data_IF_221466527109
#
_entry.id   IF_221466527109
#
_cell.length_a   1.000
_cell.length_b   1.000
_cell.length_c   1.000
_cell.angle_alpha   90.00
_cell.angle_beta   90.00
_cell.angle_gamma   90.00
#
_symmetry.space_group_name_H-M   'P 1'
#
loop_
_entity.id
_entity.type
_entity.pdbx_description
1 polymer ?
#
# COMPACT_ATOMS: atom_id res chain seq x y z
N UNK A 1 4.14 18.14 39.67
CA UNK A 1 5.52 18.09 39.13
C UNK A 1 5.62 16.46 37.96
N UNK A 2 4.43 15.46 38.38
CA UNK A 2 4.83 14.53 37.20
C UNK A 2 3.64 14.77 35.92
N UNK A 3 3.08 15.88 36.04
CA UNK A 3 2.41 16.26 34.59
C UNK A 3 3.62 17.09 33.53
N UNK A 4 4.01 17.78 34.46
CA UNK A 4 5.51 18.82 33.81
C UNK A 4 6.40 18.08 33.04
N UNK A 5 6.55 16.50 33.73
CA UNK A 5 7.62 15.94 32.68
C UNK A 5 7.28 15.21 31.46
N UNK A 6 5.79 14.92 31.42
CA UNK A 6 5.07 14.23 30.60
C UNK A 6 4.58 15.31 29.10
N UNK A 7 4.56 16.83 29.89
CA UNK A 7 4.37 17.39 28.47
C UNK A 7 6.12 18.41 27.78
N UNK A 8 7.11 17.90 28.67
CA UNK A 8 8.61 18.40 28.71
C UNK A 8 8.99 17.20 27.32
N UNK A 9 8.69 15.81 27.41
CA UNK A 9 8.63 14.42 26.46
C UNK A 9 8.25 14.78 25.03
N UNK A 10 6.59 15.25 24.92
CA UNK A 10 5.86 16.09 23.80
C UNK A 10 6.95 16.99 23.70
N UNK A 11 7.07 17.84 23.48
CA UNK A 11 7.97 18.58 23.56
C UNK A 11 9.50 18.42 22.48
N UNK A 12 10.43 17.49 23.59
CA UNK A 12 11.31 17.12 22.76
C UNK A 12 11.53 16.00 21.37
N UNK A 13 10.28 15.34 21.63
CA UNK A 13 10.22 14.81 20.65
C UNK A 13 10.07 15.65 19.29
N UNK A 14 9.21 16.79 19.36
CA UNK A 14 8.98 17.71 17.93
C UNK A 14 10.61 18.10 17.66
N UNK A 15 11.49 18.67 18.54
CA UNK A 15 12.90 19.42 18.63
C UNK A 15 13.78 18.43 17.97
N UNK A 16 13.70 17.04 17.84
CA UNK A 16 14.48 16.16 17.18
C UNK A 16 13.92 15.86 15.93
N UNK A 17 14.40 16.30 14.77
CA UNK A 17 13.68 16.56 13.29
C UNK A 17 13.59 15.28 12.62
N UNK A 18 12.63 14.17 13.16
CA UNK A 18 12.17 12.84 12.62
C UNK A 18 11.18 13.36 11.46
N UNK A 19 11.64 14.04 10.40
CA UNK A 19 10.78 13.79 9.30
C UNK A 19 10.34 13.06 8.81
N UNK A 20 9.28 12.63 9.51
CA UNK A 20 8.03 11.42 9.17
C UNK A 20 7.69 11.43 7.62
N UNK A 21 8.91 11.27 7.10
CA UNK A 21 8.62 10.82 5.31
C UNK A 21 7.36 9.62 5.10
N UNK A 22 6.26 10.44 4.08
CA UNK A 22 4.96 9.64 3.82
C UNK A 22 5.83 8.41 2.91
N UNK A 23 5.88 7.18 2.93
CA UNK A 23 6.17 6.09 2.14
C UNK A 23 5.44 5.49 1.17
N UNK A 24 6.38 5.71 0.09
CA UNK A 24 5.93 4.96 -0.99
C UNK A 24 5.85 3.19 -1.47
N UNK A 25 5.11 2.80 -1.53
CA UNK A 25 4.87 1.32 -1.30
C UNK A 25 4.27 1.50 -3.10
N UNK A 26 5.09 0.38 -4.14
CA UNK A 26 5.26 0.10 -5.02
C UNK A 26 4.50 -1.16 -5.21
N UNK A 27 3.32 -1.64 -5.41
CA UNK A 27 2.82 -2.03 -6.45
C UNK A 27 3.02 -3.16 -7.62
N UNK A 28 4.23 -2.66 -8.02
CA UNK A 28 4.84 -2.89 -9.17
C UNK A 28 6.53 -2.86 -9.20
N UNK A 29 7.03 -3.55 -7.84
CA UNK A 29 8.05 -3.42 -8.28
C UNK A 29 9.19 -4.77 -9.18
N UNK A 30 10.11 -4.46 -9.71
CA UNK A 30 10.13 -4.91 -10.98
C UNK A 30 9.71 -5.69 -11.99
N UNK A 31 8.19 -4.85 -12.28
CA UNK A 31 7.27 -5.41 -13.01
C UNK A 31 6.67 -6.15 -12.98
N UNK A 32 6.78 -6.72 -11.70
CA UNK A 32 5.70 -7.87 -10.93
C UNK A 32 4.37 -7.21 -10.82
N UNK A 33 3.60 -7.66 -11.63
CA UNK A 33 2.04 -7.13 -11.71
C UNK A 33 1.35 -8.50 -10.89
N UNK A 34 1.79 -8.88 -10.36
CA UNK A 34 1.21 -10.27 -9.41
C UNK A 34 0.08 -9.70 -8.38
N UNK A 35 -0.07 -8.23 -7.68
CA UNK A 35 -0.95 -7.74 -6.88
C UNK A 35 -2.14 -7.48 -8.07
N UNK A 36 -2.52 -7.29 -9.08
CA UNK A 36 -3.21 -6.94 -9.85
C UNK A 36 -4.03 -8.01 -10.23
N UNK A 37 -5.66 -8.04 -9.49
CA UNK A 37 -6.89 -9.01 -10.08
C UNK A 37 -8.11 -8.41 -10.61
N UNK A 38 -8.85 -8.78 -11.33
CA UNK A 38 -10.11 -8.45 -11.49
C UNK A 38 -11.17 -8.30 -10.16
N UNK A 39 -12.25 -7.15 -10.21
CA UNK A 39 -13.14 -6.67 -9.42
C UNK A 39 -13.89 -7.90 -9.46
N UNK A 40 -14.03 -8.55 -7.91
CA UNK A 40 -14.99 -9.85 -7.74
C UNK A 40 -16.75 -9.44 -8.56
N UNK A 41 -17.05 -10.32 -9.46
CA UNK A 41 -18.38 -9.90 -10.13
C UNK A 41 -17.92 -9.79 -11.33
N UNK A 42 -16.91 -9.34 -12.35
CA UNK A 42 -17.11 -9.41 -13.69
C UNK A 42 -16.29 -10.10 -14.44
N UNK A 43 -17.40 -10.84 -15.73
CA UNK A 43 -17.38 -11.91 -16.26
C UNK A 43 -15.25 -11.69 -17.12
N UNK A 44 -14.57 -12.63 -17.06
CA UNK A 44 -13.55 -12.20 -17.77
C UNK A 44 -13.66 -12.71 -19.31
N UNK A 45 -14.59 -13.13 -20.21
CA UNK A 45 -15.04 -13.39 -21.16
C UNK A 45 -15.05 -12.04 -22.47
N UNK A 46 -13.67 -11.85 -23.23
CA UNK A 46 -13.82 -10.90 -23.89
C UNK A 46 -12.55 -10.04 -23.19
N UNK A 47 -11.80 -9.85 -22.59
CA UNK A 47 -10.75 -9.65 -21.79
C UNK A 47 -9.65 -10.32 -22.34
N UNK A 48 -8.20 -9.13 -22.81
CA UNK A 48 -6.84 -10.21 -22.76
C UNK A 48 -5.98 -9.15 -22.10
N UNK A 49 -5.31 -9.91 -21.43
CA UNK A 49 -4.70 -9.53 -20.32
C UNK A 49 -2.75 -10.18 -20.18
N UNK A 50 -2.03 -9.57 -20.31
CA UNK A 50 -0.82 -10.12 -21.21
C UNK A 50 0.38 -8.89 -20.27
N UNK A 51 1.49 -9.14 -20.09
CA UNK A 51 2.57 -8.98 -19.58
C UNK A 51 3.50 -8.55 -21.02
N UNK A 52 3.97 -7.12 -21.76
CA UNK A 52 4.46 -6.61 -22.62
C UNK A 52 5.38 -5.67 -22.82
N UNK A 53 6.87 -5.84 -22.68
CA UNK A 53 7.76 -4.86 -22.71
C UNK A 53 7.93 -4.41 -21.48
N UNK A 54 7.48 -5.04 -20.42
CA UNK A 54 7.91 -5.02 -18.89
C UNK A 54 6.52 -4.03 -18.62
N UNK A 55 5.39 -3.99 -19.68
CA UNK A 55 4.17 -3.39 -19.18
C UNK A 55 2.85 -4.38 -19.29
N UNK A 56 1.76 -4.44 -18.09
CA UNK A 56 0.63 -4.93 -17.98
C UNK A 56 0.22 -4.47 -19.03
N UNK A 57 -0.49 -5.65 -19.98
CA UNK A 57 -1.50 -4.63 -20.98
C UNK A 57 -2.66 -5.56 -20.35
N UNK A 58 -3.70 -4.66 -20.87
CA UNK A 58 -5.26 -4.96 -20.68
C UNK A 58 -6.34 -4.35 -21.46
N UNK A 59 -6.69 -5.11 -22.14
CA UNK A 59 -7.53 -4.99 -23.46
C UNK A 59 -9.03 -5.41 -23.27
N UNK A 60 -10.14 -4.14 -22.97
CA UNK A 60 -11.63 -4.57 -23.21
C UNK A 60 -12.48 -4.77 -24.01
N UNK A 61 -12.36 -6.13 -24.47
CA UNK A 61 -13.72 -6.07 -25.69
C UNK A 61 -14.48 -6.34 -25.86
N UNK A 62 -15.33 -5.50 -24.33
CA UNK A 62 -16.65 -5.90 -24.07
C UNK A 62 -17.14 -4.43 -24.20
N UNK A 63 -18.62 -4.37 -23.49
CA UNK A 63 -19.47 -2.83 -23.53
C UNK A 63 -19.36 -2.48 -22.20
N UNK A 64 -18.89 -3.31 -21.11
CA UNK A 64 -19.07 -2.59 -20.08
C UNK A 64 -17.42 -2.34 -19.55
N UNK A 65 -17.41 -1.42 -18.49
CA UNK A 65 -16.41 -0.98 -18.01
C UNK A 65 -15.37 -2.23 -17.15
N UNK A 66 -14.16 -2.35 -17.18
CA UNK A 66 -13.42 -3.23 -16.75
C UNK A 66 -12.77 -2.59 -15.75
N UNK A 67 -12.79 -3.16 -14.02
CA UNK A 67 -12.03 -2.94 -13.23
C UNK A 67 -11.27 -4.07 -12.60
N UNK A 68 -10.13 -3.75 -12.96
CA UNK A 68 -8.75 -4.57 -12.00
C UNK A 68 -8.37 -3.84 -10.60
N UNK A 69 -8.12 -4.45 -9.53
CA UNK A 69 -8.13 -3.34 -8.13
C UNK A 69 -6.57 -4.60 -7.67
N UNK A 70 -5.95 -4.06 -6.85
CA UNK A 70 -5.22 -4.08 -6.26
C UNK A 70 -5.59 -5.69 -4.63
N UNK A 71 -4.52 -6.44 -4.68
CA UNK A 71 -4.57 -7.33 -3.59
C UNK A 71 -4.45 -6.30 -2.18
N UNK A 72 -3.31 -5.34 -2.21
CA UNK A 72 -3.39 -4.59 -0.73
C UNK A 72 -4.27 -3.73 -0.47
N UNK A 73 -5.03 -3.55 0.48
CA UNK A 73 -6.07 -2.75 0.54
C UNK A 73 -5.54 -1.79 1.54
N UNK A 74 -6.60 -0.49 1.62
CA UNK A 74 -6.00 0.33 2.42
C UNK A 74 -6.84 0.68 3.63
N UNK A 75 -6.22 0.69 4.99
CA UNK A 75 -7.33 1.13 6.03
C UNK A 75 -6.76 2.32 6.58
N UNK A 76 -5.88 3.06 6.21
CA UNK A 76 -5.55 4.31 6.48
C UNK A 76 -6.72 5.29 6.13
N UNK A 77 -7.20 6.26 6.60
CA UNK A 77 -8.07 7.29 6.10
C UNK A 77 -7.57 8.22 5.07
N UNK A 78 -6.03 8.21 5.12
CA UNK A 78 -4.84 9.07 3.75
C UNK A 78 -3.93 8.37 3.57
N UNK A 79 -4.35 8.80 2.17
CA UNK A 79 -3.37 8.02 1.12
C UNK A 79 -3.06 8.37 -0.14
N UNK A 80 -2.05 8.17 -1.01
CA UNK A 80 -1.75 8.34 -2.47
C UNK A 80 -1.95 6.99 -3.00
N UNK A 81 -2.08 7.77 -4.44
CA UNK A 81 -2.37 5.97 -5.40
C UNK A 81 -2.04 7.24 -6.68
N UNK A 82 -1.04 6.74 -7.11
CA UNK A 82 0.14 6.62 -8.77
C UNK A 82 -0.56 5.81 -9.32
N UNK A 83 -0.64 5.84 -10.72
CA UNK A 83 -0.60 4.92 -11.87
C UNK A 83 0.03 5.49 -13.09
N UNK A 84 1.23 5.56 -13.68
CA UNK A 84 2.00 5.61 -14.79
C UNK A 84 1.29 4.56 -15.59
N UNK A 85 0.12 5.13 -17.36
CA UNK A 85 -0.66 4.25 -17.87
C UNK A 85 -0.66 4.87 -19.20
N UNK A 86 -1.04 4.24 -20.29
CA UNK A 86 -1.42 4.61 -21.46
C UNK A 86 -2.68 4.02 -21.87
N UNK A 87 -3.49 4.81 -22.80
CA UNK A 87 -4.39 4.09 -24.06
C UNK A 87 -3.83 3.55 -25.17
N UNK A 88 -3.62 2.70 -25.42
CA UNK A 88 -3.08 2.32 -26.80
C UNK A 88 -3.86 2.14 -27.81
N UNK A 89 -5.33 2.32 -27.74
CA UNK A 89 -6.70 2.84 -28.65
C UNK A 89 -6.92 4.22 -28.72
N UNK A 90 -5.72 5.05 -28.08
CA UNK A 90 -6.43 6.50 -28.17
C UNK A 90 -5.91 7.50 -29.28
N UNK A 91 -5.24 6.73 -30.32
CA UNK A 91 -4.44 7.06 -31.57
C UNK A 91 -5.77 8.48 -32.10
N UNK A 92 -5.11 9.55 -32.74
CA UNK A 92 -6.32 10.51 -33.16
C UNK A 92 -6.88 9.44 -34.65
N UNK A 93 -7.68 10.19 -35.12
CA UNK A 93 -8.75 9.25 -36.22
C UNK A 93 -9.05 7.56 -36.14
N UNK A 94 -8.83 7.11 -35.24
CA UNK A 94 -8.99 5.43 -34.83
C UNK A 94 -10.15 5.36 -34.06
N UNK A 95 -10.70 4.21 -34.81
CA UNK A 95 -12.20 3.75 -34.12
C UNK A 95 -12.04 2.23 -34.19
N UNK A 96 -12.65 1.56 -33.03
CA UNK A 96 -12.92 0.27 -32.52
C UNK A 96 -14.13 -0.24 -32.86
N UNK A 97 -14.31 -1.52 -33.14
CA UNK A 97 -15.29 -2.40 -33.34
C UNK A 97 -15.37 -3.42 -31.76
N UNK A 98 -16.41 -3.46 -31.31
CA UNK A 98 -16.51 -4.39 -30.44
C UNK A 98 -17.69 -4.95 -30.91
N UNK A 99 -17.27 -6.65 -30.24
CA UNK A 99 -18.74 -7.05 -31.20
C UNK A 99 -19.28 -8.14 -29.72
N UNK A 100 -20.30 -7.83 -29.46
CA UNK A 100 -21.41 -8.25 -27.69
C UNK A 100 -21.46 -10.26 -28.75
N UNK A 101 -21.21 -10.18 -27.77
CA UNK A 101 -20.50 -11.62 -27.42
C UNK A 101 -22.14 -12.78 -27.95
N UNK A 102 -23.20 -12.01 -26.91
CA UNK A 102 -24.44 -12.28 -27.13
C UNK A 102 -25.01 -12.29 -28.34
N UNK A 103 -25.32 -11.12 -29.18
CA UNK A 103 -26.11 -10.28 -29.84
C UNK A 103 -25.38 -10.73 -31.67
N UNK A 104 -24.25 -11.06 -31.50
CA UNK A 104 -23.00 -10.83 -32.35
C UNK A 104 -22.97 -9.27 -33.78
N UNK A 105 -23.41 -8.85 -33.06
CA UNK A 105 -23.59 -7.19 -33.08
C UNK A 105 -22.49 -6.51 -33.19
N UNK A 106 -22.24 -5.36 -34.41
CA UNK A 106 -20.72 -4.83 -33.90
C UNK A 106 -21.22 -3.31 -33.76
N UNK A 107 -20.15 -2.78 -32.73
CA UNK A 107 -20.64 -1.26 -32.14
C UNK A 107 -19.43 -0.83 -32.50
N UNK A 108 -19.34 0.51 -33.08
CA UNK A 108 -17.66 1.12 -33.15
C UNK A 108 -18.01 2.09 -32.05
N UNK A 109 -16.60 1.88 -31.49
CA UNK A 109 -16.37 3.05 -30.44
C UNK A 109 -15.29 3.84 -30.54
N UNK A 110 -15.67 5.43 -30.69
CA UNK A 110 -14.53 6.34 -30.48
C UNK A 110 -14.55 6.98 -29.19
N UNK A 111 -13.32 7.36 -28.50
CA UNK A 111 -12.79 7.64 -27.77
C UNK A 111 -13.25 7.12 -26.45
N UNK A 112 -12.03 5.71 -26.38
CA UNK A 112 -12.41 4.99 -24.92
C UNK A 112 -11.75 5.79 -23.74
N UNK A 113 -12.55 5.18 -22.87
CA UNK A 113 -11.94 5.85 -21.62
C UNK A 113 -11.11 4.79 -20.55
N UNK A 114 -10.51 5.80 -20.05
CA UNK A 114 -9.71 4.67 -19.18
C UNK A 114 -8.97 5.64 -18.02
N UNK A 115 -8.34 4.97 -16.86
CA UNK A 115 -8.09 5.27 -15.46
C UNK A 115 -8.03 4.87 -14.26
N UNK A 116 -8.45 5.99 -12.70
CA UNK A 116 -7.50 5.14 -11.83
C UNK A 116 -8.75 4.90 -10.91
N UNK A 117 -9.02 3.88 -10.43
CA UNK A 117 -10.32 3.30 -9.07
C UNK A 117 -9.58 3.57 -7.50
N UNK A 118 -10.23 4.33 -7.12
CA UNK A 118 -9.84 4.28 -5.43
C UNK A 118 -11.36 4.65 -4.44
N UNK A 119 -11.13 4.18 -3.16
CA UNK A 119 -11.93 3.85 -2.65
C UNK A 119 -12.98 2.85 -2.82
N UNK A 120 -12.66 2.00 -3.49
CA UNK A 120 -13.04 0.94 -3.70
C UNK A 120 -13.72 -0.50 -2.29
N UNK A 121 -15.05 -0.49 -2.23
CA UNK A 121 -15.76 -1.22 -1.04
C UNK A 121 -15.48 -2.68 -1.36
N UNK A 122 -15.45 -3.20 -2.61
CA UNK A 122 -15.80 -4.22 -3.11
C UNK A 122 -16.99 -4.95 -3.41
N UNK A 123 -18.00 -4.03 -2.79
CA UNK A 123 -19.55 -4.07 -2.47
C UNK A 123 -20.24 -3.20 -3.67
N UNK A 124 -20.21 -2.70 -4.54
CA UNK A 124 -20.21 -1.88 -5.63
C UNK A 124 -20.40 0.00 -5.45
N UNK A 125 -19.38 0.23 -4.06
CA UNK A 125 -19.02 1.44 -4.45
C UNK A 125 -17.77 2.11 -4.48
N UNK A 126 -17.44 2.65 -5.45
CA UNK A 126 -15.87 3.01 -5.53
C UNK A 126 -16.05 4.69 -6.02
N UNK A 127 -14.77 5.26 -6.56
CA UNK A 127 -14.47 6.55 -6.50
C UNK A 127 -13.71 6.30 -7.77
N UNK A 128 -13.49 6.74 -8.63
CA UNK A 128 -12.64 6.80 -10.18
C UNK A 128 -12.06 7.96 -10.63
N UNK A 129 -10.96 8.09 -11.23
CA UNK A 129 -10.42 9.72 -12.06
C UNK A 129 -10.57 8.93 -13.67
N UNK A 130 -11.44 9.23 -14.31
CA UNK A 130 -11.84 8.52 -16.01
C UNK A 130 -11.34 9.68 -16.38
N UNK A 131 -10.59 9.67 -17.84
CA UNK A 131 -9.55 9.87 -18.57
C UNK A 131 -10.25 9.51 -19.98
N UNK A 132 -10.98 10.63 -20.73
CA UNK A 132 -11.66 10.39 -21.95
C UNK A 132 -11.33 11.46 -23.32
N UNK A 133 -10.52 11.40 -24.33
CA UNK A 133 -10.32 12.02 -25.15
C UNK A 133 -11.57 12.92 -26.38
N UNK A 134 -11.37 14.10 -25.95
CA UNK A 134 -12.22 15.02 -26.88
C UNK A 134 -11.33 15.95 -27.94
N UNK A 135 -12.23 16.31 -29.06
CA UNK A 135 -11.70 16.62 -30.14
C UNK A 135 -12.66 18.14 -30.31
N UNK A 136 -12.13 19.23 -30.64
CA UNK A 136 -12.64 20.38 -30.09
C UNK A 136 -14.21 20.40 -31.49
N UNK A 137 -13.82 19.96 -32.43
CA UNK A 137 -14.35 20.14 -33.87
C UNK A 137 -14.41 18.05 -34.93
N UNK A 138 -15.42 17.83 -34.87
CA UNK A 138 -15.50 16.76 -35.64
C UNK A 138 -14.43 16.77 -37.28
N UNK A 139 -13.94 15.71 -37.78
CA UNK A 139 -13.59 15.77 -38.77
C UNK A 139 -12.30 16.35 -39.39
N UNK A 140 -11.49 16.06 -38.42
CA UNK A 140 -9.63 16.72 -38.05
C UNK A 140 -9.72 18.14 -38.99
N UNK A 141 -10.59 19.13 -38.90
CA UNK A 141 -10.44 20.52 -39.10
C UNK A 141 -9.33 20.82 -38.71
N UNK A 142 -8.82 22.22 -39.86
CA UNK A 142 -7.81 22.87 -39.43
C UNK A 142 -7.68 23.70 -38.22
N UNK A 143 -8.63 23.41 -37.62
CA UNK A 143 -9.04 24.29 -36.30
C UNK A 143 -8.67 23.24 -35.00
N UNK A 144 -8.72 22.53 -35.22
CA UNK A 144 -9.26 21.16 -34.93
C UNK A 144 -8.12 21.34 -33.18
N UNK A 145 -8.51 20.81 -31.93
CA UNK A 145 -7.73 20.76 -30.99
C UNK A 145 -8.31 19.79 -30.26
N UNK A 146 -7.27 18.76 -29.84
CA UNK A 146 -7.43 17.73 -29.07
C UNK A 146 -6.80 18.05 -27.70
N UNK A 147 -8.04 17.08 -26.71
CA UNK A 147 -7.68 17.74 -25.38
C UNK A 147 -8.05 16.21 -24.60
N UNK A 148 -7.56 16.02 -23.48
CA UNK A 148 -8.30 15.38 -22.65
C UNK A 148 -9.10 15.77 -21.18
N UNK A 149 -10.04 15.04 -21.53
CA UNK A 149 -11.44 14.98 -20.68
C UNK A 149 -11.10 14.71 -19.16
N UNK A 150 -11.16 14.78 -17.85
CA UNK A 150 -10.80 14.25 -16.85
C UNK A 150 -11.94 14.60 -15.73
N UNK A 151 -12.70 13.26 -15.33
CA UNK A 151 -13.23 13.35 -14.40
C UNK A 151 -13.13 12.53 -12.94
N UNK A 152 -13.76 13.16 -12.01
CA UNK A 152 -14.06 12.44 -10.90
C UNK A 152 -15.32 11.73 -10.92
N UNK A 153 -15.03 10.98 -11.27
CA UNK A 153 -16.86 9.94 -10.65
C UNK A 153 -16.84 9.13 -9.27
N UNK A 154 -18.19 9.40 -8.80
CA UNK A 154 -18.70 8.30 -7.59
C UNK A 154 -19.43 7.53 -7.95
N UNK A 155 -19.72 6.15 -7.74
CA UNK A 155 -20.34 5.37 -8.29
C UNK A 155 -21.05 4.70 -7.12
N UNK A 156 -22.36 3.83 -7.19
CA UNK A 156 -22.82 3.95 -5.98
C UNK A 156 -23.49 2.63 -6.55
N UNK A 157 -23.25 1.30 -6.58
CA UNK A 157 -23.65 0.33 -7.74
C UNK A 157 -24.32 0.07 -8.95
N UNK A 158 -25.41 1.05 -9.45
CA UNK A 158 -25.78 1.34 -10.75
C UNK A 158 -25.30 2.80 -11.06
N UNK A 159 -25.65 3.76 -10.14
CA UNK A 159 -25.52 5.22 -10.14
C UNK A 159 -24.23 5.48 -10.37
N UNK A 160 -23.68 6.30 -11.43
CA UNK A 160 -22.96 7.12 -11.48
C UNK A 160 -22.90 8.44 -11.32
N UNK A 161 -22.58 9.29 -10.63
CA UNK A 161 -22.32 10.51 -10.12
C UNK A 161 -20.78 10.95 -10.99
N UNK A 162 -21.33 12.16 -11.46
CA UNK A 162 -19.92 13.33 -11.80
C UNK A 162 -19.53 14.63 -10.40
N UNK A 163 -18.55 14.42 -10.07
CA UNK A 163 -18.23 14.61 -8.74
C UNK A 163 -17.49 16.36 -9.06
N UNK A 164 -16.75 16.14 -10.45
CA UNK A 164 -15.71 17.15 -11.03
C UNK A 164 -15.11 17.10 -12.41
N UNK A 165 -14.92 17.64 -12.89
CA UNK A 165 -14.10 17.79 -14.41
C UNK A 165 -13.93 19.01 -14.99
N UNK A 166 -12.52 18.31 -15.89
CA UNK A 166 -11.88 19.48 -16.37
C UNK A 166 -11.58 18.83 -17.66
N UNK A 167 -11.11 20.06 -18.84
CA UNK A 167 -10.51 19.39 -19.63
C UNK A 167 -8.76 20.17 -19.91
N UNK A 168 -7.69 19.04 -20.28
CA UNK A 168 -6.52 19.51 -20.54
C UNK A 168 -6.49 19.39 -21.72
N UNK A 169 -5.23 20.01 -22.12
CA UNK A 169 -4.74 20.22 -23.62
C UNK A 169 -3.29 20.61 -23.45
N UNK A 170 -2.60 20.27 -22.58
CA UNK A 170 -0.99 20.84 -22.08
C UNK A 170 -0.88 20.22 -20.98
N UNK A 171 0.76 19.61 -21.02
CA UNK A 171 1.47 18.93 -19.92
C UNK A 171 0.97 17.55 -20.14
N UNK A 172 0.37 16.83 -20.58
CA UNK A 172 0.12 15.58 -20.36
C UNK A 172 0.25 14.94 -22.26
N UNK A 173 0.40 14.04 -22.03
CA UNK A 173 -0.03 12.95 -23.81
C UNK A 173 -1.61 13.01 -24.00
N UNK A 174 -1.52 13.57 -25.39
CA UNK A 174 -3.02 13.25 -25.62
C UNK A 174 -3.30 12.06 -26.34
N UNK A 175 -2.69 10.93 -27.03
CA UNK A 175 -2.59 10.29 -27.66
C UNK A 175 -2.08 8.60 -26.88
N UNK A 176 -1.78 7.63 -27.54
CA UNK A 176 -1.27 6.76 -26.78
C UNK A 176 0.09 6.38 -26.02
N UNK A 177 0.61 7.49 -25.89
CA UNK A 177 1.89 7.79 -24.59
C UNK A 177 1.02 7.66 -23.59
N UNK A 178 2.30 7.26 -22.35
CA UNK A 178 2.40 6.98 -21.14
C UNK A 178 1.95 8.23 -20.11
N UNK A 179 0.93 8.97 -19.04
CA UNK A 179 0.40 9.40 -18.62
C UNK A 179 0.54 8.87 -16.73
N UNK A 180 1.05 9.78 -16.46
CA UNK A 180 0.59 9.33 -15.09
C UNK A 180 -0.15 10.25 -13.69
N UNK A 181 -1.15 9.60 -13.76
CA UNK A 181 -2.13 9.82 -12.26
C UNK A 181 -2.05 9.63 -11.30
N UNK A 182 -2.26 10.77 -10.61
CA UNK A 182 -1.77 10.88 -9.48
C UNK A 182 -3.52 11.05 -8.69
N UNK A 183 -3.73 10.31 -7.40
CA UNK A 183 -4.99 10.92 -6.64
C UNK A 183 -4.15 11.04 -4.99
N UNK A 184 -4.59 12.20 -4.49
CA UNK A 184 -4.23 12.21 -2.90
C UNK A 184 -5.62 12.47 -2.04
N UNK A 185 -5.87 11.40 -1.16
CA UNK A 185 -7.16 10.99 -0.43
C UNK A 185 -6.39 11.53 0.98
N UNK A 186 -7.53 12.14 1.72
CA UNK A 186 -7.37 12.39 2.97
C UNK A 186 -9.10 12.79 3.36
N UNK A 187 -9.30 12.90 4.66
CA UNK A 187 -10.37 13.37 4.96
C UNK A 187 -11.27 14.98 4.78
N UNK A 188 -10.30 15.58 3.64
CA UNK A 188 -10.91 16.28 3.08
C UNK A 188 -11.67 16.06 2.02
N UNK A 189 -11.29 15.30 1.30
CA UNK A 189 -11.68 14.64 0.08
C UNK A 189 -10.25 14.14 -1.00
N UNK A 190 -10.60 14.31 -2.53
CA UNK A 190 -9.69 14.09 -2.80
C UNK A 190 -9.16 15.02 -3.47
N UNK A 191 -7.57 15.33 -4.24
CA UNK A 191 -7.02 16.16 -5.14
C UNK A 191 -6.54 14.77 -6.33
N UNK A 192 -6.92 15.67 -7.28
CA UNK A 192 -5.92 14.61 -8.66
C UNK A 192 -4.93 15.57 -9.24
N UNK A 193 -4.03 14.63 -9.71
CA UNK A 193 -2.71 15.37 -10.65
C UNK A 193 -2.52 14.31 -11.71
N UNK A 194 -1.91 14.98 -12.71
CA UNK A 194 -1.79 14.15 -14.18
C UNK A 194 -1.35 14.95 -14.76
N UNK A 195 0.12 14.36 -15.72
CA UNK A 195 1.45 14.76 -16.05
C UNK A 195 2.00 13.51 -16.66
N UNK A 196 3.00 14.05 -18.30
CA UNK A 196 3.41 12.74 -18.59
C UNK A 196 5.45 13.24 -18.08
N UNK A 197 5.68 14.07 -17.90
CA UNK A 197 6.91 14.99 -17.09
C UNK A 197 6.82 15.27 -15.77
N UNK A 198 5.67 16.25 -15.57
CA UNK A 198 5.45 16.65 -14.18
C UNK A 198 4.14 16.53 -13.72
N UNK A 199 3.61 16.58 -12.93
CA UNK A 199 2.60 16.29 -12.31
C UNK A 199 1.68 17.79 -12.11
N UNK A 200 0.58 18.19 -13.12
CA UNK A 200 -0.33 19.09 -12.47
C UNK A 200 -1.22 18.98 -11.76
N UNK A 201 -1.95 19.46 -10.57
CA UNK A 201 -2.88 19.20 -10.28
C UNK A 201 -4.48 20.24 -10.82
N UNK A 202 -5.17 19.09 -11.19
CA UNK A 202 -6.35 19.20 -12.58
C UNK A 202 -7.62 19.68 -11.69
N UNK A 203 -8.17 19.00 -10.39
CA UNK A 203 -9.25 18.54 -10.11
C UNK A 203 -8.96 18.33 -8.65
N UNK A 204 -10.11 18.81 -7.71
CA UNK A 204 -10.13 18.26 -6.15
C UNK A 204 -11.65 18.33 -5.58
N UNK A 205 -12.33 17.67 -5.41
CA UNK A 205 -13.73 16.90 -5.01
C UNK A 205 -13.84 16.06 -3.66
N UNK A 206 -14.61 16.55 -2.69
CA UNK A 206 -15.30 15.53 -1.97
C UNK A 206 -15.58 14.13 -1.96
N UNK A 207 -15.03 14.02 -1.56
CA UNK A 207 -15.88 12.18 -1.93
C UNK A 207 -16.26 11.22 -0.44
N UNK A 208 -16.59 10.17 -0.75
CA UNK A 208 -17.69 9.89 0.69
C UNK A 208 -16.37 8.80 0.48
N UNK A 209 -15.07 8.07 1.94
CA UNK A 209 -14.49 7.08 1.92
C UNK A 209 -15.78 5.91 3.05
N UNK A 210 -15.42 4.93 2.07
CA UNK A 210 -15.66 3.72 2.80
C UNK A 210 -15.57 3.76 3.86
N UNK A 211 -16.59 2.81 5.00
CA UNK A 211 -15.84 2.19 6.50
C UNK A 211 -15.08 1.28 6.34
N UNK A 212 -13.75 0.71 6.52
CA UNK A 212 -13.24 -0.20 6.78
C UNK A 212 -11.76 -0.42 5.72
N UNK A 213 -11.38 -1.33 5.51
CA UNK A 213 -10.62 -1.58 4.14
C UNK A 213 -11.20 -1.17 2.85
N UNK A 214 -10.47 -0.29 1.84
CA UNK A 214 -10.93 0.28 0.46
C UNK A 214 -9.86 -0.83 -0.51
N UNK A 215 -10.00 -0.66 -1.98
CA UNK A 215 -9.22 -1.08 -2.80
C UNK A 215 -8.93 -0.07 -3.41
N UNK A 216 -7.79 -0.10 -4.47
CA UNK A 216 -7.36 0.66 -5.51
C UNK A 216 -6.94 0.40 -6.45
N UNK A 217 -6.86 0.97 -7.35
CA UNK A 217 -6.77 0.28 -8.91
C UNK A 217 -6.73 0.84 -10.16
N UNK A 218 -7.52 0.25 -11.13
CA UNK A 218 -7.49 0.88 -12.81
C UNK A 218 -8.58 0.54 -13.00
N UNK A 219 -8.86 1.21 -14.09
CA UNK A 219 -10.45 0.77 -15.08
C UNK A 219 -10.21 1.17 -16.66
N UNK A 220 -10.52 0.57 -17.57
CA UNK A 220 -10.69 0.06 -18.93
C UNK A 220 -11.65 -0.19 -19.42
N UNK A 221 -12.22 1.36 -19.87
CA UNK A 221 -13.27 1.44 -20.44
C UNK A 221 -13.80 0.74 -21.75
N UNK A 222 -14.76 0.59 -22.76
CA UNK A 222 -15.17 -0.24 -23.70
C UNK A 222 -14.17 -0.01 -24.79
N UNK A 223 -13.64 -1.10 -25.44
CA UNK A 223 -12.67 -1.07 -26.30
C UNK A 223 -11.20 -0.36 -25.87
N UNK A 224 -11.18 -0.17 -24.82
CA UNK A 224 -9.73 0.61 -24.46
C UNK A 224 -8.74 -0.56 -24.16
N UNK A 225 -7.51 -0.72 -24.70
CA UNK A 225 -6.16 -0.96 -24.64
C UNK A 225 -5.11 -0.19 -23.87
N UNK A 226 -5.10 -0.84 -22.89
CA UNK A 226 -4.02 0.07 -21.35
C UNK A 226 -3.54 -0.47 -21.35
N UNK A 227 -1.84 -0.13 -20.97
CA UNK A 227 -0.77 -0.52 -20.93
C UNK A 227 -0.56 0.56 -19.29
N UNK A 228 -0.24 -0.32 -18.28
CA UNK A 228 0.40 -0.05 -17.33
C UNK A 228 1.92 -0.18 -16.95
N UNK A 229 2.77 0.90 -16.70
CA UNK A 229 3.76 0.76 -16.57
C UNK A 229 4.37 0.49 -15.17
N UNK A 230 2.90 1.63 -14.15
CA UNK A 230 3.45 1.49 -12.83
C UNK A 230 2.41 1.89 -11.99
N UNK A 231 1.92 1.12 -10.95
CA UNK A 231 1.30 1.40 -9.73
C UNK A 231 2.27 1.34 -8.63
N UNK A 232 1.63 2.55 -8.10
CA UNK A 232 2.36 3.22 -6.56
C UNK A 232 1.57 3.12 -5.56
N UNK A 233 1.27 2.92 -4.49
CA UNK A 233 0.34 3.13 -3.24
C UNK A 233 1.12 3.49 -2.17
N UNK A 234 1.17 4.33 -1.63
CA UNK A 234 1.51 5.69 -0.74
C UNK A 234 0.63 5.71 1.02
N UNK A 235 0.89 5.22 1.80
CA UNK A 235 -0.05 4.92 2.94
C UNK A 235 0.59 5.61 3.97
N UNK A 236 0.21 7.04 4.36
CA UNK A 236 0.59 7.51 5.77
C UNK A 236 0.10 6.54 7.23
N UNK A 237 1.23 5.95 7.49
CA UNK A 237 0.73 5.23 9.05
C UNK A 237 2.05 5.92 10.26
N UNK A 238 2.24 7.34 9.66
CA UNK A 238 2.26 7.68 11.20
C UNK A 238 2.24 7.41 12.75
N UNK A 239 0.94 7.06 12.84
CA UNK A 239 -0.11 6.71 14.03
C UNK A 239 0.92 5.23 14.68
N UNK A 240 0.97 4.19 13.70
CA UNK A 240 1.79 2.79 13.72
C UNK A 240 3.44 2.97 14.20
N UNK A 241 3.68 3.88 13.27
CA UNK A 241 5.51 4.26 13.75
C UNK A 241 5.76 4.98 14.92
N UNK A 242 4.81 6.27 14.75
CA UNK A 242 4.68 6.70 16.48
C UNK A 242 4.21 5.92 17.87
N UNK A 243 3.45 4.85 17.49
CA UNK A 243 3.23 3.59 18.28
C UNK A 243 4.33 2.85 18.87
N UNK A 244 5.05 2.54 17.57
CA UNK A 244 6.29 1.46 17.81
C UNK A 244 7.82 2.30 18.13
N UNK A 245 7.96 3.89 18.21
CA UNK A 245 8.63 4.61 18.75
C UNK A 245 9.04 4.80 20.15
N UNK A 246 10.15 4.17 21.06
CA UNK A 246 10.60 4.09 21.92
C UNK A 246 11.96 5.23 22.37
N UNK A 247 12.34 5.32 23.22
CA UNK A 247 13.75 6.09 23.86
C UNK A 247 14.36 5.15 24.07
N UNK A 248 14.57 4.27 23.47
CA UNK A 248 15.59 2.76 23.23
C UNK A 248 16.33 3.40 22.11
N UNK A 249 18.14 3.55 22.35
CA UNK A 249 19.42 3.14 21.48
C UNK A 249 20.15 1.99 21.82
N UNK A 250 21.14 1.76 20.61
CA UNK A 250 22.06 1.24 21.07
C UNK A 250 22.76 1.26 22.88
N UNK A 251 23.16 2.29 22.21
CA UNK A 251 24.21 3.31 23.47
C UNK A 251 23.29 3.14 24.89
N UNK A 252 22.24 3.31 24.97
CA UNK A 252 21.37 3.28 25.55
C UNK A 252 21.06 1.76 26.18
N UNK A 253 20.87 0.92 25.55
CA UNK A 253 20.72 -0.63 25.43
C UNK A 253 22.34 -1.25 26.20
N UNK A 254 23.03 -0.92 25.96
CA UNK A 254 24.28 -1.43 26.07
C UNK A 254 24.65 -0.69 27.88
N UNK A 255 24.11 -0.11 28.26
CA UNK A 255 24.53 0.97 29.71
C UNK A 255 23.34 0.27 30.29
N UNK A 256 21.70 -0.33 29.75
CA UNK A 256 21.33 -0.60 30.57
C UNK A 256 21.57 -2.42 31.17
N UNK A 257 22.01 -3.03 30.03
CA UNK A 257 22.34 -4.62 30.15
C UNK A 257 23.50 -4.82 30.86
N UNK A 258 25.15 -3.43 30.84
CA UNK A 258 25.79 -3.79 31.43
C UNK A 258 25.42 -3.87 33.52
N UNK A 259 24.37 -3.30 33.58
CA UNK A 259 24.29 -3.37 35.33
C UNK A 259 22.98 -4.34 35.31
N UNK A 260 22.18 -4.77 34.33
CA UNK A 260 21.13 -5.91 34.67
C UNK A 260 21.63 -7.22 35.38
N UNK A 261 20.95 -7.79 35.89
CA UNK A 261 20.78 -9.12 36.47
C UNK A 261 19.68 -10.27 36.13
N UNK A 262 18.62 -9.39 35.26
CA UNK A 262 17.96 -10.23 34.71
C UNK A 262 18.24 -11.19 33.57
N UNK A 263 18.18 -12.58 33.42
CA UNK A 263 18.91 -13.60 32.85
C UNK A 263 18.22 -13.60 31.41
N UNK A 264 16.52 -12.88 31.46
CA UNK A 264 16.24 -12.85 30.18
C UNK A 264 16.79 -11.58 29.06
N UNK A 265 16.98 -10.57 29.79
CA UNK A 265 17.25 -9.20 29.30
C UNK A 265 18.71 -9.73 28.22
N UNK A 266 18.56 -8.79 27.23
CA UNK A 266 19.88 -8.55 26.70
C UNK A 266 19.69 -8.64 25.28
N UNK A 267 20.69 -9.04 24.15
CA UNK A 267 20.69 -9.15 22.90
C UNK A 267 20.07 -11.20 22.38
N UNK A 268 19.23 -10.59 21.22
CA UNK A 268 18.73 -11.93 21.17
C UNK A 268 19.33 -12.02 19.25
N UNK A 269 19.51 -13.07 18.60
CA UNK A 269 19.63 -13.44 17.24
C UNK A 269 19.08 -14.36 16.68
N UNK A 270 18.31 -13.84 15.78
CA UNK A 270 17.80 -15.21 14.94
C UNK A 270 18.56 -16.16 14.62
N UNK A 271 18.08 -17.89 15.12
CA UNK A 271 18.16 -18.83 14.85
C UNK A 271 17.75 -19.39 13.88
N UNK A 272 16.69 -19.62 13.88
CA UNK A 272 16.32 -20.29 12.81
C UNK A 272 14.48 -20.55 12.91
N UNK A 273 13.66 -20.97 11.90
CA UNK A 273 12.17 -20.66 11.57
C UNK A 273 11.79 -21.90 11.39
N UNK A 274 10.56 -22.31 11.19
CA UNK A 274 9.45 -22.82 10.96
C UNK A 274 8.34 -22.55 10.42
N UNK A 275 8.03 -21.84 9.39
CA UNK A 275 6.59 -21.11 8.48
C UNK A 275 6.11 -21.72 7.34
N UNK A 276 4.89 -21.25 7.62
CA UNK A 276 4.62 -21.76 6.06
C UNK A 276 4.80 -20.13 5.37
N UNK A 277 5.53 -20.32 4.09
CA UNK A 277 5.37 -19.09 3.77
C UNK A 277 4.16 -18.63 2.82
N UNK A 278 3.33 -19.24 2.86
CA UNK A 278 1.81 -18.81 1.94
C UNK A 278 1.15 -17.44 3.53
N UNK A 279 1.24 -18.22 4.43
CA UNK A 279 0.66 -17.81 5.27
C UNK A 279 1.08 -16.61 6.00
N UNK A 280 2.53 -17.03 5.99
CA UNK A 280 3.50 -15.85 7.57
C UNK A 280 4.71 -15.54 6.61
N UNK A 281 5.43 -15.16 6.49
CA UNK A 281 6.51 -14.41 5.89
C UNK A 281 7.76 -13.90 7.05
N UNK A 282 8.78 -14.53 7.26
CA UNK A 282 10.11 -13.73 8.36
C UNK A 282 10.25 -12.53 7.84
N UNK A 283 10.06 -11.19 7.73
CA UNK A 283 10.75 -10.45 7.08
C UNK A 283 12.46 -9.64 7.27
N UNK A 284 12.78 -10.67 7.73
CA UNK A 284 14.16 -10.43 7.78
C UNK A 284 14.95 -11.44 8.92
N UNK A 285 16.31 -11.68 8.96
CA UNK A 285 17.12 -12.27 10.48
C UNK A 285 17.30 -10.90 11.04
N UNK A 286 16.33 -11.08 12.04
CA UNK A 286 16.43 -10.07 13.61
C UNK A 286 17.28 -10.22 14.25
N UNK A 287 18.21 -9.36 14.65
CA UNK A 287 18.67 -8.90 16.25
C UNK A 287 17.77 -8.37 16.86
N UNK A 288 17.47 -8.81 17.95
CA UNK A 288 16.70 -8.10 19.00
C UNK A 288 17.65 -7.48 20.12
N UNK A 289 16.91 -6.44 20.91
CA UNK A 289 17.42 -6.55 22.09
C UNK A 289 15.83 -6.96 23.16
N UNK A 290 15.62 -7.65 24.68
CA UNK A 290 14.65 -8.14 25.01
C UNK A 290 14.84 -7.30 26.46
N UNK A 291 13.95 -5.87 26.71
CA UNK A 291 14.16 -5.33 27.80
C UNK A 291 12.56 -5.43 29.33
N UNK A 292 12.81 -5.23 30.42
CA UNK A 292 11.87 -5.90 31.09
C UNK A 292 11.20 -4.42 30.62
N UNK A 293 9.41 -4.92 31.05
CA UNK A 293 8.74 -3.58 30.88
C UNK A 293 7.78 -3.36 32.46
N UNK A 294 6.44 -3.07 32.67
CA UNK A 294 5.64 -3.17 33.72
C UNK A 294 4.89 -4.39 34.07
N UNK A 295 4.51 -5.10 32.87
CA UNK A 295 3.62 -6.56 32.74
C UNK A 295 4.86 -7.99 32.37
N UNK A 296 6.26 -7.77 31.93
CA UNK A 296 6.93 -8.50 31.14
C UNK A 296 8.05 -8.01 30.72
N UNK A 297 8.13 -8.46 28.98
CA UNK A 297 9.12 -7.33 28.51
C UNK A 297 8.80 -6.52 27.17
N UNK A 298 9.65 -5.56 26.80
CA UNK A 298 9.39 -5.37 25.66
C UNK A 298 10.59 -5.78 24.60
N UNK A 299 10.23 -6.22 22.92
CA UNK A 299 10.55 -6.68 22.22
C UNK A 299 11.50 -5.76 21.34
N UNK A 300 12.50 -5.27 21.25
CA UNK A 300 13.07 -3.83 20.96
C UNK A 300 14.34 -4.59 19.65
N UNK A 301 13.84 -3.86 18.42
CA UNK A 301 14.45 -4.20 17.20
C UNK A 301 15.73 -3.13 16.79
N UNK A 302 16.83 -4.36 16.91
CA UNK A 302 17.60 -3.73 16.54
C UNK A 302 19.07 -3.74 15.54
N UNK A 303 18.18 -4.92 14.34
CA UNK A 303 18.87 -4.63 12.84
C UNK A 303 18.48 -6.18 12.04
N UNK A 304 18.59 -6.45 11.08
CA UNK A 304 18.02 -8.01 10.29
C UNK A 304 16.92 -7.64 9.59
N UNK A 305 16.11 -6.57 9.55
CA UNK A 305 15.35 -6.45 8.46
C UNK A 305 15.44 -6.78 7.38
N UNK A 306 15.19 -7.28 6.04
CA UNK A 306 15.13 -7.60 4.49
C UNK A 306 13.68 -7.39 4.32
N UNK A 307 12.95 -7.26 4.26
CA UNK A 307 11.14 -6.81 3.87
C UNK A 307 11.26 -5.21 3.87
N UNK A 308 10.91 -4.44 3.80
CA UNK A 308 10.25 -2.93 3.79
C UNK A 308 11.62 -2.68 5.34
N UNK A 309 12.65 -3.22 4.80
CA UNK A 309 13.84 -2.56 5.79
C UNK A 309 14.08 -0.93 5.83
N UNK A 310 13.46 -0.04 5.25
CA UNK A 310 13.59 1.55 5.57
C UNK A 310 12.13 1.76 6.85
N UNK A 311 11.47 0.72 6.95
CA UNK A 311 10.28 0.71 7.87
C UNK A 311 11.32 1.08 9.64
N UNK A 312 12.32 0.11 9.23
CA UNK A 312 13.00 -0.04 10.73
C UNK A 312 13.69 0.62 11.05
N UNK A 313 14.13 1.05 12.31
CA UNK A 313 14.96 1.83 12.94
C UNK A 313 16.09 1.03 13.94
N UNK A 314 17.02 0.68 14.48
CA UNK A 314 17.54 0.69 15.63
C UNK A 314 16.46 0.76 16.73
N UNK A 315 16.12 0.28 17.75
CA UNK A 315 15.47 1.21 19.09
C UNK A 315 13.91 1.15 18.86
N UNK A 316 13.27 0.81 17.70
CA UNK A 316 12.08 0.90 17.57
C UNK A 316 11.10 -0.56 18.40
N UNK A 317 10.07 -0.68 18.88
CA UNK A 317 9.40 -1.49 19.26
C UNK A 317 9.13 -2.87 18.07
N UNK A 318 9.55 -3.93 18.20
CA UNK A 318 9.13 -4.86 17.66
C UNK A 318 8.15 -5.55 18.23
N UNK A 319 7.89 -5.52 19.41
CA UNK A 319 6.57 -7.05 19.88
C UNK A 319 6.62 -6.62 21.36
N UNK A 320 6.09 -7.40 22.01
CA UNK A 320 5.94 -6.81 23.37
C UNK A 320 5.64 -9.05 24.46
N UNK A 321 6.11 -9.09 25.51
CA UNK A 321 5.70 -10.08 26.09
C UNK A 321 5.07 -9.85 27.29
N UNK A 322 3.99 -10.30 27.14
CA UNK A 322 3.28 -10.28 28.46
C UNK A 322 3.44 -11.54 29.73
N UNK A 323 3.67 -11.17 30.71
CA UNK A 323 3.77 -12.77 31.35
C UNK A 323 2.18 -13.52 31.63
N UNK A 324 2.67 -14.78 31.91
CA UNK A 324 1.23 -15.87 31.91
C UNK A 324 1.92 -16.19 33.41
N UNK A 325 1.12 -16.91 33.55
CA UNK A 325 1.00 -18.11 34.76
C UNK A 325 1.98 -19.15 35.04
N UNK A 326 2.11 -18.96 34.02
CA UNK A 326 3.46 -20.06 33.70
C UNK A 326 4.75 -19.13 33.29
N UNK A 327 5.50 -20.10 34.48
CA UNK A 327 7.17 -19.46 34.60
C UNK A 327 8.02 -19.60 32.76
N UNK A 328 8.45 -19.00 32.53
CA UNK A 328 8.75 -18.82 30.90
C UNK A 328 7.59 -18.78 29.57
N UNK A 329 6.72 -18.68 29.77
CA UNK A 329 5.53 -18.85 29.04
C UNK A 329 4.78 -17.26 29.18
N UNK A 330 4.88 -16.56 27.64
CA UNK A 330 4.45 -15.77 27.80
C UNK A 330 3.08 -15.57 26.75
N UNK A 331 2.24 -14.77 26.60
CA UNK A 331 1.19 -14.03 25.75
C UNK A 331 2.30 -12.85 24.79
N UNK A 332 2.09 -13.13 23.26
CA UNK A 332 2.89 -12.18 22.73
C UNK A 332 2.04 -11.12 21.85
N UNK A 333 3.08 -10.18 21.61
CA UNK A 333 2.36 -9.31 19.93
C UNK A 333 3.86 -8.90 19.55
N UNK A 334 3.56 -9.17 18.28
CA UNK A 334 4.54 -8.84 17.16
C UNK A 334 4.00 -7.67 15.90
N UNK A 335 4.67 -6.87 16.38
CA UNK A 335 5.06 -5.63 15.15
C UNK A 335 5.39 -6.29 13.54
N UNK A 336 4.86 -6.15 12.27
CA UNK A 336 5.17 -6.94 11.51
C UNK A 336 6.07 -6.28 10.58
N UNK A 337 6.24 -6.69 8.54
CA UNK A 337 6.79 -5.89 8.54
C UNK A 337 6.35 -4.47 7.80
N UNK A 338 5.14 -4.59 7.77
CA UNK A 338 4.06 -3.17 7.66
C UNK A 338 4.07 -2.47 8.57
N UNK A 339 4.21 -2.27 9.74
CA UNK A 339 3.82 -1.79 11.15
C UNK A 339 3.25 -2.14 11.74
N UNK A 340 1.95 -3.14 10.94
CA UNK A 340 1.32 -4.00 11.84
C UNK A 340 1.33 -4.85 12.74
N UNK A 341 0.28 -4.65 14.31
CA UNK A 341 0.81 -5.56 14.95
C UNK A 341 -0.14 -6.85 14.63
N UNK A 342 0.47 -8.28 14.84
CA UNK A 342 -0.05 -9.57 14.99
C UNK A 342 0.23 -9.74 16.52
N UNK A 343 -1.76 -10.09 17.33
CA UNK A 343 -1.71 -9.82 18.42
C UNK A 343 -2.62 -10.91 18.57
N UNK A 344 -3.41 -11.75 17.74
CA UNK A 344 -4.12 -12.60 17.96
C UNK A 344 -3.28 -13.92 17.92
N UNK A 345 -3.56 -14.81 18.70
CA UNK A 345 -3.04 -15.77 19.52
C UNK A 345 -1.86 -16.19 19.51
N UNK A 346 -1.17 -14.88 19.73
CA UNK A 346 0.71 -15.03 19.29
C UNK A 346 0.99 -15.35 20.71
N UNK A 347 1.86 -16.08 21.14
CA UNK A 347 2.55 -16.73 22.34
C UNK A 347 4.38 -16.59 22.06
N UNK A 348 5.15 -16.18 23.45
CA UNK A 348 6.26 -16.93 23.62
C UNK A 348 6.63 -17.54 24.66
N UNK A 349 7.77 -18.77 24.16
CA UNK A 349 8.10 -19.32 25.54
C UNK A 349 10.23 -18.87 25.69
N UNK A 350 10.47 -19.10 26.39
CA UNK A 350 11.69 -18.82 26.90
C UNK A 350 12.11 -19.96 27.36
N UNK A 351 13.30 -20.97 26.81
CA UNK A 351 13.57 -22.19 27.59
C UNK A 351 15.31 -21.92 27.72
N UNK A 352 15.47 -21.58 29.21
CA UNK A 352 16.58 -21.78 29.54
C UNK A 352 17.38 -20.27 29.66
N UNK A 353 16.56 -19.89 29.81
CA UNK A 353 16.77 -18.20 29.49
C UNK A 353 18.07 -17.98 28.30
N UNK A 354 17.87 -19.11 27.41
CA UNK A 354 19.09 -19.08 26.38
C UNK A 354 18.36 -19.16 24.59
N UNK A 355 17.08 -19.80 24.80
CA UNK A 355 16.21 -19.42 23.13
C UNK A 355 14.94 -18.98 23.61
N UNK A 356 14.52 -18.33 22.88
CA UNK A 356 13.41 -17.27 22.45
C UNK A 356 12.41 -17.84 21.56
N UNK A 357 11.31 -18.62 21.51
CA UNK A 357 10.93 -18.94 20.72
C UNK A 357 9.02 -17.98 20.35
N UNK A 358 9.20 -17.81 19.74
CA UNK A 358 7.91 -17.20 19.37
C UNK A 358 6.57 -17.71 18.26
N UNK A 359 5.78 -18.32 18.94
CA UNK A 359 4.99 -19.10 17.88
C UNK A 359 3.42 -18.62 17.28
N UNK A 360 3.36 -18.36 16.11
CA UNK A 360 2.24 -17.92 15.87
C UNK A 360 1.46 -19.29 15.40
N UNK A 361 0.30 -19.17 15.97
CA UNK A 361 -0.58 -20.68 15.47
C UNK A 361 -1.09 -20.40 14.93
N UNK A 362 -2.18 -19.56 14.91
CA UNK A 362 -3.29 -19.14 13.62
C UNK A 362 -2.80 -19.12 12.28
N UNK A 363 -1.01 -19.48 12.06
CA UNK A 363 -0.28 -18.88 10.90
C UNK A 363 0.71 -20.53 10.90
N UNK A 364 0.32 -21.13 11.63
CA UNK A 364 0.60 -22.49 11.61
C UNK A 364 2.60 -22.39 11.44
N UNK A 365 3.20 -21.40 12.58
CA UNK A 365 4.67 -20.72 11.87
C UNK A 365 4.74 -20.61 13.57
N UNK A 366 6.48 -20.31 13.43
CA UNK A 366 6.75 -20.16 14.59
C UNK A 366 8.76 -19.75 14.04
N UNK A 367 8.98 -19.24 14.94
CA UNK A 367 10.84 -17.85 14.93
C UNK A 367 11.31 -18.62 16.05
N UNK A 368 12.90 -18.91 15.97
CA UNK A 368 13.52 -19.33 17.21
C UNK A 368 14.50 -17.51 17.38
N UNK A 369 14.89 -17.40 17.95
CA UNK A 369 16.01 -16.55 18.65
C UNK A 369 16.79 -17.29 19.72
N UNK A 370 18.27 -17.36 19.49
CA UNK A 370 19.43 -17.43 20.69
C UNK A 370 19.54 -16.03 21.23
N UNK A 371 19.96 -15.96 22.12
CA UNK A 371 20.74 -15.19 22.95
C UNK A 371 22.33 -15.03 23.11
N UNK A 372 22.41 -13.79 23.24
CA UNK A 372 23.84 -13.07 22.47
C UNK A 372 24.79 -13.85 24.21
N UNK A 373 25.90 -14.47 24.05
CA UNK A 373 26.44 -14.63 25.31
C UNK A 373 27.48 -14.14 25.38
N UNK A 374 28.38 -13.60 24.43
CA UNK A 374 29.69 -12.84 24.20
C UNK A 374 30.04 -11.89 22.82
N UNK A 375 29.85 -10.99 22.94
CA UNK A 375 29.89 -9.84 21.77
C UNK A 375 31.44 -10.33 21.34
N UNK A 376 31.35 -10.80 20.17
CA UNK A 376 32.66 -10.70 19.30
C UNK A 376 32.96 -9.59 18.84
N UNK A 377 34.51 -8.87 19.26
CA UNK A 377 34.79 -7.58 18.79
C UNK A 377 35.18 -7.39 17.42
#
# INVERSE_FOLDING_TARGET
MKRALFLLIIELIVASGLEVEARSYYNTVENQFGGLFPHPGMRMAGRYKAIEEDRLIEENATMATAITLDTMTVASPSYRYQLRLANLNNKQGKTRSIKNPMTGEKTTISNTQWGLVFNNDTEGYYCAVVLECDNSTPFDDITDQRSITVKIIERNNSETRVLAECSIGKGISLEDELNTICVDVDERGVKVAIGKNELQEVLEAHVTRPAGTVAVGYLVGPGARVAIERAVLTIDNEEQVMAATTYWTREALDEYFAVSSDPIEGYWQYLDRDMQDEWLRLGGRYTLAIVRADKGYDIIYMGGAQVKKTMWQAGMLKGHLTKTVFSGNYDATWIDATMEPIDEDVQASIENGIILTLSFPVYKSQVRFSKVLEMDE
#
